data_IF_555617376600
#
_entry.id   IF_555617376600
#
_cell.length_a   1.000
_cell.length_b   1.000
_cell.length_c   1.000
_cell.angle_alpha   90.00
_cell.angle_beta   90.00
_cell.angle_gamma   90.00
#
_symmetry.space_group_name_H-M   'P 1'
#
loop_
_entity.id
_entity.type
_entity.pdbx_description
1 polymer ?
#
# COMPACT_ATOMS: atom_id res chain seq x y z
N UNK A 1 -19.23 -20.49 5.98
CA UNK A 1 -17.56 -20.63 5.95
C UNK A 1 -17.17 -19.49 5.57
N UNK A 2 -16.71 -19.09 6.01
CA UNK A 2 -15.87 -17.61 5.22
C UNK A 2 -14.35 -18.57 4.85
N UNK A 3 -14.04 -18.71 4.07
CA UNK A 3 -12.88 -18.81 3.74
C UNK A 3 -11.70 -18.18 4.06
N UNK A 4 -10.58 -18.45 4.88
CA UNK A 4 -9.51 -18.01 5.61
C UNK A 4 -8.67 -17.50 4.46
N UNK A 5 -8.83 -17.82 3.31
CA UNK A 5 -7.90 -17.62 2.27
C UNK A 5 -8.57 -15.96 1.50
N UNK A 6 -9.34 -15.39 1.70
CA UNK A 6 -10.22 -14.32 1.26
C UNK A 6 -9.23 -12.55 1.81
N UNK A 7 -8.94 -13.09 2.96
CA UNK A 7 -8.19 -11.57 3.45
C UNK A 7 -6.94 -11.77 2.90
N UNK A 8 -6.08 -13.11 2.31
CA UNK A 8 -4.93 -13.44 1.80
C UNK A 8 -4.80 -12.45 0.63
N UNK A 9 -5.82 -13.13 -0.47
CA UNK A 9 -6.00 -12.53 -1.66
C UNK A 9 -5.87 -11.13 -1.88
N UNK A 10 -6.91 -10.45 -1.08
CA UNK A 10 -7.22 -8.97 -1.28
C UNK A 10 -5.32 -8.09 -1.10
N UNK A 11 -4.88 -9.00 0.04
CA UNK A 11 -3.97 -8.02 0.79
C UNK A 11 -3.08 -8.25 -0.22
N UNK A 12 -2.81 -9.47 -0.96
CA UNK A 12 -1.62 -9.47 -2.09
C UNK A 12 -1.84 -8.61 -3.32
N UNK A 13 -2.97 -8.31 -4.03
CA UNK A 13 -3.73 -7.50 -4.66
C UNK A 13 -3.41 -6.09 -4.31
N UNK A 14 -3.84 -5.79 -2.91
CA UNK A 14 -3.48 -4.45 -2.63
C UNK A 14 -1.63 -4.00 -2.42
N UNK A 15 -1.03 -5.20 -2.10
CA UNK A 15 0.80 -5.05 -2.21
C UNK A 15 1.05 -5.40 -3.65
N UNK A 16 0.88 -5.75 -4.60
CA UNK A 16 1.16 -5.69 -6.02
C UNK A 16 0.59 -4.57 -6.61
N UNK A 17 -0.59 -3.76 -5.99
CA UNK A 17 -0.97 -2.50 -7.03
C UNK A 17 -0.62 -0.87 -6.25
N UNK A 18 -0.39 -0.94 -5.05
CA UNK A 18 -0.10 0.02 -4.19
C UNK A 18 1.56 0.37 -4.68
N UNK A 19 2.18 1.42 -5.09
CA UNK A 19 3.67 1.93 -5.28
C UNK A 19 3.84 1.97 -4.45
N UNK A 20 4.58 0.87 -3.88
CA UNK A 20 5.75 1.06 -2.93
C UNK A 20 7.04 1.31 -2.87
N UNK A 21 7.79 2.10 -2.19
CA UNK A 21 9.00 2.36 -2.16
C UNK A 21 10.01 0.80 -1.91
N UNK A 22 11.23 0.58 -2.82
CA UNK A 22 11.98 -0.48 -2.14
C UNK A 22 12.95 -0.23 -0.98
N UNK A 23 12.57 -0.78 0.12
CA UNK A 23 13.56 -0.84 1.01
C UNK A 23 15.07 -1.96 0.74
N UNK A 24 16.56 -1.06 1.01
CA UNK A 24 17.78 -2.03 0.55
C UNK A 24 18.11 -1.33 1.40
N UNK A 25 19.15 -2.57 2.13
CA UNK A 25 20.19 -2.59 3.02
C UNK A 25 19.80 -2.93 4.56
N UNK A 26 20.65 -3.72 5.00
CA UNK A 26 20.70 -4.58 6.70
C UNK A 26 20.54 -3.40 7.88
N UNK A 27 21.44 -2.36 7.68
CA UNK A 27 21.33 -1.19 9.14
C UNK A 27 21.03 -0.02 8.55
N UNK A 28 21.35 0.49 7.30
CA UNK A 28 20.64 1.85 6.34
C UNK A 28 19.82 1.61 5.69
N UNK A 29 18.44 1.59 6.31
CA UNK A 29 17.63 1.47 4.91
C UNK A 29 17.49 2.81 4.02
N UNK A 30 18.01 1.91 3.01
CA UNK A 30 17.94 3.47 1.72
C UNK A 30 16.89 3.09 1.29
N UNK A 31 15.33 3.77 0.79
CA UNK A 31 14.67 3.53 -0.11
C UNK A 31 14.87 3.88 -1.28
N UNK A 32 14.43 2.37 -2.17
CA UNK A 32 14.56 2.99 -3.33
C UNK A 32 13.46 3.42 -4.13
N UNK A 33 13.10 4.46 -5.60
CA UNK A 33 12.04 3.99 -6.04
C UNK A 33 11.77 2.54 -6.84
N UNK A 34 10.63 2.24 -6.97
CA UNK A 34 9.94 0.90 -7.50
C UNK A 34 10.42 0.59 -8.95
N UNK A 35 10.36 1.99 -9.33
CA UNK A 35 10.00 2.18 -10.98
C UNK A 35 11.43 2.28 -11.84
N UNK A 36 12.12 3.35 -10.97
CA UNK A 36 13.74 3.16 -11.42
C UNK A 36 14.49 3.09 -10.62
N UNK A 37 14.41 2.39 -9.61
CA UNK A 37 15.93 2.45 -8.69
C UNK A 37 16.41 3.42 -8.12
N UNK A 38 16.09 4.93 -8.24
CA UNK A 38 16.50 5.87 -8.03
C UNK A 38 16.52 6.19 -6.53
N UNK A 39 17.13 7.01 -5.35
CA UNK A 39 17.40 6.35 -4.00
C UNK A 39 16.74 7.77 -3.96
N UNK A 40 15.21 7.56 -3.00
CA UNK A 40 14.42 8.30 -2.38
C UNK A 40 15.03 9.19 -1.79
N UNK A 41 14.57 11.09 -1.18
CA UNK A 41 14.70 11.79 -0.24
C UNK A 41 13.69 11.50 0.62
N UNK A 42 14.10 10.75 1.84
CA UNK A 42 13.21 10.34 2.58
C UNK A 42 13.34 11.29 3.96
N UNK A 43 13.72 12.66 3.65
CA UNK A 43 13.93 13.64 4.61
C UNK A 43 13.22 14.58 4.71
N UNK A 44 12.35 14.70 3.35
CA UNK A 44 11.22 15.16 2.87
C UNK A 44 10.02 14.96 2.41
N UNK A 45 9.36 13.74 3.23
CA UNK A 45 8.07 13.17 3.03
C UNK A 45 6.99 13.77 3.45
N UNK A 46 6.28 13.55 2.29
CA UNK A 46 4.36 14.38 2.31
C UNK A 46 3.79 13.33 3.11
N UNK A 47 2.35 13.72 3.20
CA UNK A 47 1.37 12.67 3.57
C UNK A 47 0.42 12.85 2.26
N UNK A 48 0.50 11.30 1.59
CA UNK A 48 -0.41 10.91 0.34
C UNK A 48 -1.41 10.17 0.82
N UNK A 49 -2.61 9.69 0.03
CA UNK A 49 -3.57 9.01 0.20
C UNK A 49 -3.38 8.11 -1.55
N UNK A 50 -3.53 6.98 -1.14
CA UNK A 50 -3.72 5.99 -2.48
C UNK A 50 -5.03 5.30 -2.56
N UNK A 51 -5.65 5.43 -3.63
CA UNK A 51 -7.18 5.11 -3.58
C UNK A 51 -6.88 3.58 -4.64
N UNK A 52 -7.02 2.30 -4.02
CA UNK A 52 -7.01 0.79 -4.77
C UNK A 52 -7.85 0.38 -5.00
N UNK A 53 -8.38 0.74 -6.48
CA UNK A 53 -9.42 -0.08 -7.27
C UNK A 53 -9.56 -1.62 -6.51
N UNK A 54 -10.15 -2.39 -6.29
CA UNK A 54 -10.72 -3.61 -5.92
C UNK A 54 -12.15 -3.63 -6.62
N UNK A 55 -12.05 -5.45 -7.42
CA UNK A 55 -13.31 -5.96 -7.75
C UNK A 55 -12.67 -7.63 -7.58
N UNK A 56 -14.13 -8.09 -6.37
CA UNK A 56 -14.05 -9.41 -6.09
C UNK A 56 -15.03 -10.23 -6.95
N UNK A 57 -15.17 -11.43 -7.33
CA UNK A 57 -16.12 -11.87 -7.88
C UNK A 57 -17.52 -12.06 -6.82
N UNK A 58 -18.51 -11.33 -6.95
CA UNK A 58 -19.52 -11.25 -6.49
C UNK A 58 -20.18 -10.34 -5.72
N UNK A 59 -19.06 -9.20 -5.60
CA UNK A 59 -19.27 -7.96 -4.61
C UNK A 59 -19.17 -6.89 -5.82
N UNK A 60 -19.86 -5.70 -5.15
CA UNK A 60 -19.58 -4.44 -6.11
C UNK A 60 -18.35 -4.16 -5.92
N UNK A 61 -17.78 -3.53 -6.63
CA UNK A 61 -16.69 -2.51 -6.88
C UNK A 61 -16.17 -1.68 -5.67
N UNK A 62 -14.94 -1.31 -5.07
CA UNK A 62 -14.79 -0.61 -3.76
C UNK A 62 -13.70 -0.65 -3.97
N UNK A 63 -13.33 0.84 -3.07
CA UNK A 63 -11.86 1.22 -2.92
C UNK A 63 -11.71 0.54 -1.14
N UNK A 64 -9.90 0.72 -1.98
CA UNK A 64 -9.18 0.74 -0.55
C UNK A 64 -8.66 1.89 -0.19
N UNK A 65 -8.54 2.95 0.86
CA UNK A 65 -7.78 4.26 0.91
C UNK A 65 -6.84 3.81 1.65
N UNK A 66 -5.52 4.11 1.29
CA UNK A 66 -4.31 4.15 2.13
C UNK A 66 -3.54 5.43 2.05
N UNK A 67 -3.32 5.79 3.25
CA UNK A 67 -2.93 6.97 3.95
C UNK A 67 -1.54 7.01 4.52
N UNK A 68 -0.73 7.37 4.22
CA UNK A 68 0.53 7.55 4.87
C UNK A 68 1.84 8.69 4.17
N UNK A 69 3.10 8.30 4.76
CA UNK A 69 4.34 8.97 3.86
C UNK A 69 4.41 8.62 2.68
N UNK A 70 4.48 9.29 1.95
CA UNK A 70 5.10 9.71 0.33
C UNK A 70 6.08 10.14 -0.03
N UNK A 71 6.92 10.14 -0.77
CA UNK A 71 7.84 9.84 -1.82
C UNK A 71 8.15 10.29 -2.85
N UNK A 72 7.83 11.46 -3.67
CA UNK A 72 7.95 11.91 -5.07
C UNK A 72 9.76 11.23 -6.06
N UNK A 73 9.67 10.61 -6.47
CA UNK A 73 11.05 10.14 -7.14
C UNK A 73 11.51 11.70 -7.71
N UNK A 74 13.06 11.73 -7.72
CA UNK A 74 13.10 12.92 -8.60
C UNK A 74 13.95 12.44 -9.77
N UNK A 75 14.15 11.57 -10.53
CA UNK A 75 14.19 10.85 -11.70
C UNK A 75 12.50 10.47 -12.22
N UNK A 76 12.07 10.16 -11.82
CA UNK A 76 10.53 9.48 -13.18
C UNK A 76 9.60 9.55 -12.62
N UNK A 77 9.69 10.89 -11.33
CA UNK A 77 8.34 12.11 -10.94
C UNK A 77 7.41 10.98 -10.55
N UNK A 78 7.22 9.42 -10.37
CA UNK A 78 6.93 8.63 -9.35
C UNK A 78 6.20 8.93 -8.07
N UNK A 79 5.50 9.11 -7.99
CA UNK A 79 4.87 8.77 -6.56
C UNK A 79 4.38 7.70 -5.87
N UNK A 80 5.10 7.75 -4.30
CA UNK A 80 5.14 6.18 -3.73
C UNK A 80 5.01 6.21 -2.35
N UNK A 81 4.16 5.39 -1.81
CA UNK A 81 4.54 5.27 -0.52
C UNK A 81 5.68 4.58 0.25
N UNK A 82 6.30 4.97 0.92
CA UNK A 82 7.62 4.67 1.91
C UNK A 82 7.29 3.30 2.17
N UNK A 83 8.48 2.59 1.83
CA UNK A 83 7.85 1.30 2.63
C UNK A 83 8.50 0.88 4.40
N UNK A 84 7.48 1.47 4.95
CA UNK A 84 7.85 0.69 6.52
C UNK A 84 7.01 -0.60 6.60
N UNK A 85 7.78 -0.68 8.22
CA UNK A 85 7.10 -1.95 8.99
C UNK A 85 5.41 -2.08 9.55
N UNK A 86 5.05 -0.52 9.70
CA UNK A 86 4.20 0.21 10.29
C UNK A 86 3.45 -0.34 8.54
N UNK A 87 3.58 0.63 7.97
CA UNK A 87 2.78 0.57 6.52
C UNK A 87 2.15 -1.06 6.01
N UNK A 88 3.26 -1.90 6.07
CA UNK A 88 3.17 -3.22 6.24
C UNK A 88 1.75 -4.12 7.16
N UNK A 89 2.26 -4.29 8.40
CA UNK A 89 1.92 -4.48 9.09
C UNK A 89 0.60 -4.26 9.80
N UNK A 90 0.17 -2.73 9.42
CA UNK A 90 -0.78 -1.89 10.48
C UNK A 90 -1.65 -1.50 9.26
N UNK A 91 -0.92 -0.08 8.74
CA UNK A 91 -2.12 0.78 7.40
C UNK A 91 -2.08 0.06 7.12
N UNK A 92 -1.74 -0.78 5.65
CA UNK A 92 -2.46 -1.58 4.98
C UNK A 92 -3.68 -2.26 5.73
N UNK A 93 -3.83 -3.15 6.84
CA UNK A 93 -4.37 -3.96 7.13
C UNK A 93 -5.60 -3.14 7.85
N UNK A 94 -5.54 -2.22 8.48
CA UNK A 94 -6.69 -1.01 8.52
C UNK A 94 -7.25 -0.49 8.00
N UNK A 95 -6.45 -0.52 6.86
CA UNK A 95 -7.60 0.02 5.47
C UNK A 95 -8.11 -0.94 4.66
N UNK A 96 -7.70 -2.11 4.42
CA UNK A 96 -8.92 -3.55 4.52
C UNK A 96 -9.45 -3.82 5.00
N UNK A 97 -9.33 -3.50 6.32
CA UNK A 97 -10.99 -3.93 7.44
C UNK A 97 -12.20 -2.50 7.03
N UNK A 98 -10.87 -1.38 7.32
CA UNK A 98 -12.10 -0.29 7.28
C UNK A 98 -13.02 0.28 5.42
N UNK A 99 -12.25 -0.48 4.63
CA UNK A 99 -13.31 -0.66 3.36
C UNK A 99 -14.19 -2.02 3.24
N UNK A 100 -13.79 -3.18 3.61
CA UNK A 100 -14.59 -4.10 4.30
C UNK A 100 -16.01 -4.01 4.85
N UNK A 101 -15.52 -2.75 6.20
CA UNK A 101 -16.93 -2.66 6.91
C UNK A 101 -17.73 -1.67 6.18
N UNK A 102 -17.53 -0.82 5.21
CA UNK A 102 -17.80 0.07 4.36
C UNK A 102 -19.01 -0.45 3.19
N UNK A 103 -18.23 -1.52 2.69
CA UNK A 103 -19.70 -2.50 1.49
C UNK A 103 -20.12 -3.39 2.56
N UNK A 104 -19.74 -3.57 3.92
CA UNK A 104 -20.99 -4.02 4.58
C UNK A 104 -20.55 -5.70 4.94
N UNK A 105 -19.06 -6.57 4.34
CA UNK A 105 -19.00 -7.07 4.73
C UNK A 105 -18.73 -7.66 6.67
N UNK A 106 -19.38 -7.69 7.24
CA UNK A 106 -19.20 -7.78 8.46
C UNK A 106 -18.33 -9.25 8.93
N UNK A 107 -17.46 -9.06 9.53
CA UNK A 107 -16.93 -10.68 10.40
C UNK A 107 -17.99 -11.02 10.95
#
# INVERSE_FOLDING_TARGET
>A
MMNAEFPAFVLEDVLKTLPQSRAKGLVNKQHLCNKCNTVLNIESLENGEFQIPMSLKSMQPFRIGISGPVAKCSACMTLQMVKTRELENADIPNAMVSAFDRIGLKR
#
